data_IF_354078630242
#
_entry.id   IF_354078630242
#
_cell.length_a   1.000
_cell.length_b   1.000
_cell.length_c   1.000
_cell.angle_alpha   90.00
_cell.angle_beta   90.00
_cell.angle_gamma   90.00
#
_symmetry.space_group_name_H-M   'P 1'
#
loop_
_entity.id
_entity.type
_entity.pdbx_description
1 polymer ?
#
# COMPACT_ATOMS: atom_id res chain seq x y z
N UNK A 1 -2.14 -4.10 25.91
CA UNK A 1 -0.92 -3.27 26.06
C UNK A 1 -0.89 -3.71 24.68
N UNK A 2 -1.31 -2.64 23.44
CA UNK A 2 -1.55 -3.00 22.15
C UNK A 2 -0.25 -2.24 21.48
N UNK A 3 0.81 -1.97 21.83
CA UNK A 3 1.28 -0.83 21.09
C UNK A 3 2.47 -1.28 19.90
N UNK A 4 2.35 -2.62 19.89
CA UNK A 4 3.11 -3.38 18.83
C UNK A 4 2.35 -4.11 18.06
N UNK A 5 0.92 -4.71 18.03
CA UNK A 5 0.06 -5.18 17.47
C UNK A 5 0.47 -4.81 15.69
N UNK A 6 1.34 -6.26 14.94
CA UNK A 6 1.77 -5.27 13.59
C UNK A 6 2.87 -4.85 13.49
N UNK A 7 3.50 -4.35 14.68
CA UNK A 7 4.85 -3.03 14.34
C UNK A 7 5.95 -4.13 15.12
N UNK A 8 6.89 -3.56 14.17
CA UNK A 8 8.66 -4.39 14.47
C UNK A 8 9.18 -3.30 15.72
N UNK A 9 9.76 -4.38 16.52
CA UNK A 9 10.06 -3.20 17.86
C UNK A 9 11.20 -2.69 17.67
N UNK A 10 11.17 -1.34 17.50
CA UNK A 10 12.27 -0.80 16.96
C UNK A 10 12.91 -0.19 15.98
N UNK A 11 11.59 -0.42 14.82
CA UNK A 11 11.46 0.52 13.96
C UNK A 11 11.55 1.16 13.38
N UNK A 12 12.67 2.40 12.83
CA UNK A 12 12.31 3.61 12.23
C UNK A 12 11.01 3.46 11.28
N UNK A 13 9.95 4.43 11.39
CA UNK A 13 8.60 4.66 10.73
C UNK A 13 9.12 6.32 9.94
N UNK A 14 8.34 6.12 8.32
CA UNK A 14 8.84 7.10 7.91
C UNK A 14 7.02 7.06 7.15
N UNK A 15 6.55 8.69 7.05
CA UNK A 15 5.82 8.68 6.68
C UNK A 15 5.62 9.22 4.67
N UNK A 16 4.85 8.45 4.34
CA UNK A 16 5.33 8.89 2.59
C UNK A 16 3.35 9.28 2.55
N UNK A 17 3.74 10.15 0.93
CA UNK A 17 2.16 10.59 0.16
C UNK A 17 1.89 8.83 -0.45
N UNK A 18 0.37 8.80 -0.40
CA UNK A 18 0.08 7.85 -1.32
C UNK A 18 0.67 7.71 -2.64
N UNK A 19 0.56 8.61 -3.76
CA UNK A 19 1.48 8.95 -4.40
C UNK A 19 2.80 8.33 -4.57
N UNK A 20 3.81 8.85 -3.81
CA UNK A 20 5.00 8.23 -3.76
C UNK A 20 5.27 6.90 -3.41
N UNK A 21 4.02 5.80 -2.79
CA UNK A 21 4.11 4.67 -2.59
C UNK A 21 3.71 4.55 -4.00
N UNK A 22 2.01 4.40 -4.28
CA UNK A 22 1.35 3.56 -5.11
C UNK A 22 2.02 4.20 -6.62
N UNK A 23 1.77 5.58 -6.87
CA UNK A 23 2.58 6.25 -7.73
C UNK A 23 3.68 5.78 -8.46
N UNK A 24 4.87 5.61 -7.48
CA UNK A 24 6.55 5.67 -7.57
C UNK A 24 6.50 3.83 -7.89
N UNK A 25 5.51 3.00 -7.11
CA UNK A 25 5.21 1.55 -7.88
C UNK A 25 5.44 1.46 -9.54
N UNK A 26 4.01 2.29 -9.77
CA UNK A 26 3.87 2.41 -11.04
C UNK A 26 4.80 3.08 -11.58
N UNK A 27 5.35 4.02 -11.66
CA UNK A 27 6.62 4.45 -12.40
C UNK A 27 8.07 3.95 -12.29
N UNK A 28 8.51 2.88 -11.08
CA UNK A 28 9.15 1.73 -11.36
C UNK A 28 8.89 0.90 -11.81
N UNK A 29 8.05 0.65 -12.83
CA UNK A 29 7.53 -0.56 -13.72
C UNK A 29 6.88 -1.59 -13.21
N UNK A 30 6.10 -1.56 -11.88
CA UNK A 30 5.13 -2.55 -11.76
C UNK A 30 3.69 -2.12 -11.53
N UNK A 31 2.89 -3.61 -11.75
CA UNK A 31 1.37 -3.44 -11.81
C UNK A 31 1.39 -3.32 -10.55
N UNK A 32 0.52 -2.73 -10.31
CA UNK A 32 -0.63 -2.93 -9.24
C UNK A 32 -1.92 -4.59 -9.29
N UNK A 33 -1.62 -5.17 -8.80
CA UNK A 33 -2.56 -6.14 -8.70
C UNK A 33 -3.83 -6.60 -8.10
N UNK A 34 -2.72 -6.17 -6.46
CA UNK A 34 -4.11 -5.70 -5.76
C UNK A 34 -3.52 -4.59 -4.48
N UNK A 35 -4.68 -3.84 -4.10
CA UNK A 35 -4.19 -3.16 -2.92
C UNK A 35 -5.54 -3.47 -1.68
N UNK A 36 -4.95 -3.46 -0.82
CA UNK A 36 -5.73 -4.57 0.42
C UNK A 36 -5.78 -3.39 1.75
N UNK A 37 -6.99 -2.85 2.32
CA UNK A 37 -6.50 -2.27 3.53
C UNK A 37 -7.68 -3.31 4.47
N UNK A 38 -6.92 -3.97 5.36
CA UNK A 38 -7.42 -5.64 5.92
C UNK A 38 -7.79 -4.70 7.30
N UNK A 39 -9.17 -5.44 7.48
CA UNK A 39 -10.27 -4.91 8.72
C UNK A 39 -9.72 -5.78 9.91
N UNK A 40 -9.13 -5.09 11.03
CA UNK A 40 -8.52 -5.55 11.88
C UNK A 40 -9.47 -4.87 12.77
N UNK A 41 -10.69 -4.01 13.35
CA UNK A 41 -11.52 -3.86 13.97
C UNK A 41 -12.79 -4.40 14.59
N UNK A 42 -12.67 -4.49 15.80
CA UNK A 42 -13.82 -5.12 16.65
C UNK A 42 -14.98 -3.59 17.10
N UNK A 43 -15.57 -3.87 16.81
CA UNK A 43 -16.90 -3.19 17.45
C UNK A 43 -16.72 -3.21 18.91
N UNK A 44 -16.83 -4.65 19.97
CA UNK A 44 -17.04 -5.07 20.93
C UNK A 44 -15.33 -4.58 21.70
N UNK A 45 -14.61 -4.16 21.00
CA UNK A 45 -12.96 -4.01 21.69
C UNK A 45 -13.58 -2.73 22.86
N UNK A 46 -12.92 -2.39 23.53
CA UNK A 46 -12.58 -1.83 24.68
C UNK A 46 -12.10 -0.48 23.62
N UNK A 47 -12.63 0.79 24.05
CA UNK A 47 -12.14 2.19 23.99
C UNK A 47 -10.53 1.92 23.94
N UNK A 48 -9.51 3.13 22.88
CA UNK A 48 -8.35 3.16 22.99
C UNK A 48 -7.55 1.69 22.57
N UNK A 49 -8.13 0.55 22.77
CA UNK A 49 -7.32 -0.60 22.31
C UNK A 49 -6.76 -0.09 20.90
N UNK A 50 -5.73 -1.40 19.93
CA UNK A 50 -5.79 -1.48 18.60
C UNK A 50 -6.97 -1.95 18.09
N UNK A 51 -7.29 -3.08 18.36
CA UNK A 51 -9.15 -3.33 17.64
C UNK A 51 -9.87 -2.45 17.85
N UNK A 52 -10.07 -1.23 18.50
CA UNK A 52 -11.14 -0.03 18.45
C UNK A 52 -10.69 0.92 17.64
N UNK A 53 -9.65 0.74 17.50
CA UNK A 53 -8.99 2.14 16.89
C UNK A 53 -8.91 1.48 15.42
N UNK A 54 -8.75 0.74 15.25
CA UNK A 54 -8.94 0.28 13.34
C UNK A 54 -10.76 -0.09 12.95
N UNK A 55 -11.43 0.13 13.73
CA UNK A 55 -12.78 0.14 13.53
C UNK A 55 -12.66 1.80 12.19
N UNK A 56 -11.79 2.65 12.70
CA UNK A 56 -12.30 4.13 12.26
C UNK A 56 -10.91 4.21 11.05
N UNK A 57 -9.96 3.81 11.00
CA UNK A 57 -8.66 3.27 10.14
C UNK A 57 -8.07 2.32 10.60
N UNK A 58 -7.95 1.48 8.94
CA UNK A 58 -7.19 0.49 8.70
C UNK A 58 -5.73 0.98 9.30
N UNK A 59 -4.78 0.29 9.96
CA UNK A 59 -3.93 -0.10 10.45
C UNK A 59 -2.24 0.18 9.71
N UNK A 60 -2.69 -0.62 8.50
CA UNK A 60 -1.72 -0.72 7.51
C UNK A 60 -2.59 -0.93 6.00
N UNK A 61 -1.53 -0.81 5.26
CA UNK A 61 -2.21 -1.26 3.52
C UNK A 61 -1.25 -2.25 3.11
N UNK A 62 -1.82 -3.22 2.47
CA UNK A 62 -1.33 -4.31 1.72
C UNK A 62 -0.91 -4.18 0.13
N UNK A 63 -0.11 -4.06 -0.48
CA UNK A 63 0.21 -4.12 -1.87
C UNK A 63 0.49 -5.13 -2.36
N UNK A 64 -0.20 -5.57 -3.61
CA UNK A 64 0.83 -6.62 -4.39
C UNK A 64 1.06 -6.23 -5.46
N UNK A 65 2.09 -6.36 -6.22
CA UNK A 65 2.63 -5.60 -7.40
C UNK A 65 3.19 -6.40 -7.71
N UNK A 66 3.31 -6.91 -9.40
CA UNK A 66 4.27 -7.49 -10.39
C UNK A 66 4.98 -6.70 -11.32
N UNK A 67 6.52 -7.24 -11.11
CA UNK A 67 7.13 -6.08 -11.97
C UNK A 67 6.97 -6.32 -13.72
N UNK A 68 6.83 -5.52 -14.40
CA UNK A 68 6.62 -5.97 -15.69
C UNK A 68 8.31 -5.63 -16.46
N UNK A 69 8.61 -6.18 -17.14
CA UNK A 69 9.92 -6.61 -17.81
C UNK A 69 9.84 -4.68 -18.69
N UNK A 70 10.43 -4.18 -18.70
CA UNK A 70 11.24 -2.85 -18.76
C UNK A 70 11.15 -3.38 -20.19
N UNK A 71 10.82 -2.79 -21.81
CA UNK A 71 10.91 -3.05 -22.80
C UNK A 71 11.74 -2.87 -22.75
N UNK A 72 13.59 -3.73 -23.51
CA UNK A 72 14.19 -2.82 -23.98
C UNK A 72 14.10 -1.36 -24.22
N UNK A 73 14.42 -0.35 -24.80
CA UNK A 73 14.53 1.29 -24.82
C UNK A 73 14.90 1.11 -26.63
N UNK A 74 13.44 0.68 -26.98
CA UNK A 74 13.37 0.00 -28.62
C UNK A 74 12.40 -0.43 -29.54
N UNK A 75 11.46 -0.63 -28.01
CA UNK A 75 9.58 -1.04 -28.37
C UNK A 75 8.89 0.24 -28.08
N UNK A 76 8.83 1.06 -28.40
CA UNK A 76 7.63 1.98 -28.36
C UNK A 76 7.29 1.83 -30.04
N UNK A 77 6.67 0.86 -30.44
CA UNK A 77 5.36 0.91 -31.34
C UNK A 77 4.62 1.62 -31.44
N UNK A 78 4.39 2.68 -32.52
CA UNK A 78 3.96 3.47 -32.88
C UNK A 78 2.45 3.64 -32.13
N UNK A 79 1.83 5.27 -32.30
CA UNK A 79 0.41 5.21 -32.47
C UNK A 79 -0.33 5.71 -31.71
N UNK A 80 -0.22 7.33 -30.84
CA UNK A 80 -1.09 8.12 -30.14
C UNK A 80 -1.97 8.14 -31.53
N UNK A 81 -3.18 7.50 -31.04
CA UNK A 81 -4.42 8.14 -31.80
C UNK A 81 -5.37 8.79 -30.67
N UNK A 82 -5.64 10.22 -31.17
CA UNK A 82 -6.36 10.98 -30.21
C UNK A 82 -7.40 11.25 -31.45
N UNK A 83 -8.85 11.11 -30.72
CA UNK A 83 -10.20 10.92 -31.64
C UNK A 83 -10.06 13.18 -31.61
#
# INVERSE_FOLDING_TARGET
HGEFEHREKGALEFVHRWEELVGGLCRAGFVIEDLAEPKHGDPAAEPGTFRHRSQFIPPYVAIKARRVATPALGQAAAGIVIP
#
